data_IF_329778903724
#
_entry.id   IF_329778903724
#
_cell.length_a   1.000
_cell.length_b   1.000
_cell.length_c   1.000
_cell.angle_alpha   90.00
_cell.angle_beta   90.00
_cell.angle_gamma   90.00
#
_symmetry.space_group_name_H-M   'P 1'
#
loop_
_entity.id
_entity.type
_entity.pdbx_description
1 polymer ?
#
# COMPACT_ATOMS: atom_id res chain seq x y z
N UNK A 1 -26.45 8.87 8.78
CA UNK A 1 -25.11 7.69 8.51
C UNK A 1 -25.34 8.12 6.79
N UNK A 2 -24.04 8.14 6.66
CA UNK A 2 -23.65 8.25 4.89
C UNK A 2 -23.34 7.12 4.62
N UNK A 3 -23.59 6.10 4.24
CA UNK A 3 -22.95 5.47 3.57
C UNK A 3 -22.33 5.84 1.96
N UNK A 4 -20.89 5.54 1.83
CA UNK A 4 -20.30 4.90 0.99
C UNK A 4 -20.04 3.77 0.25
N UNK A 5 -20.94 3.25 -0.88
CA UNK A 5 -20.28 2.08 -1.90
C UNK A 5 -19.45 2.57 -2.60
N UNK A 6 -18.46 1.42 -2.62
CA UNK A 6 -17.49 1.44 -3.58
C UNK A 6 -17.75 0.41 -4.55
N UNK A 7 -18.03 0.60 -5.99
CA UNK A 7 -18.54 -0.21 -6.91
C UNK A 7 -17.68 -0.20 -8.06
N UNK A 8 -16.94 -1.23 -7.73
CA UNK A 8 -16.28 -2.27 -9.10
C UNK A 8 -16.77 -2.61 -9.96
N UNK A 9 -16.80 -2.17 -11.46
CA UNK A 9 -17.59 -3.00 -12.31
C UNK A 9 -17.69 -4.08 -12.95
N UNK A 10 -16.64 -4.59 -12.10
CA UNK A 10 -16.34 -5.98 -12.62
C UNK A 10 -16.09 -6.99 -11.41
N UNK A 11 -16.39 -6.81 -10.20
CA UNK A 11 -16.69 -7.79 -9.11
C UNK A 11 -18.34 -7.58 -8.27
N UNK A 12 -18.68 -8.34 -7.84
CA UNK A 12 -20.19 -8.63 -7.50
C UNK A 12 -19.77 -7.96 -5.88
N UNK A 13 -18.71 -7.35 -5.33
CA UNK A 13 -18.51 -6.74 -3.89
C UNK A 13 -18.53 -5.65 -3.73
N UNK A 14 -19.62 -4.97 -2.64
CA UNK A 14 -19.49 -3.38 -1.99
C UNK A 14 -19.20 -3.70 -1.00
N UNK A 15 -18.25 -2.59 -0.36
CA UNK A 15 -17.87 -2.73 1.49
C UNK A 15 -18.78 -1.37 1.55
N UNK A 16 -19.51 -1.55 2.67
CA UNK A 16 -20.56 -1.08 3.20
C UNK A 16 -19.09 -0.39 4.51
N UNK A 17 -19.03 0.70 4.65
CA UNK A 17 -18.25 1.03 5.82
C UNK A 17 -18.75 2.73 6.57
N UNK A 18 -18.51 3.18 7.73
CA UNK A 18 -18.83 4.22 8.50
C UNK A 18 -18.00 5.06 7.56
N UNK A 19 -18.23 6.08 6.55
CA UNK A 19 -17.79 7.58 5.95
C UNK A 19 -16.69 8.17 7.61
N UNK A 20 -15.42 8.16 7.13
CA UNK A 20 -14.01 9.14 7.90
C UNK A 20 -14.64 10.02 7.87
N UNK A 21 -14.76 11.19 8.98
CA UNK A 21 -14.81 12.36 8.88
C UNK A 21 -13.39 13.06 8.57
N UNK A 22 -13.79 14.27 7.84
CA UNK A 22 -12.71 15.06 6.64
C UNK A 22 -12.77 15.31 5.91
N UNK A 23 -12.16 15.82 5.02
CA UNK A 23 -11.83 16.18 3.56
C UNK A 23 -10.59 15.63 3.26
N UNK A 24 -10.40 14.74 1.67
CA UNK A 24 -9.22 14.45 1.36
C UNK A 24 -8.12 15.67 1.40
N UNK A 25 -6.69 15.25 1.46
CA UNK A 25 -6.02 16.45 1.45
C UNK A 25 -5.94 16.95 -0.02
N UNK A 26 -5.32 16.78 -0.87
CA UNK A 26 -5.33 17.09 -1.88
C UNK A 26 -6.27 18.03 -2.27
N UNK A 27 -7.65 17.83 -2.51
CA UNK A 27 -8.56 19.44 -2.08
C UNK A 27 -8.21 20.05 -1.51
N UNK A 28 -7.78 20.33 -0.09
CA UNK A 28 -7.58 21.15 0.94
C UNK A 28 -6.19 21.54 1.07
N UNK A 29 -4.89 21.33 0.15
CA UNK A 29 -3.72 21.49 0.28
C UNK A 29 -3.23 22.79 0.13
N UNK A 30 -4.06 23.30 -0.61
CA UNK A 30 -3.98 25.08 -1.14
C UNK A 30 -3.88 25.58 -0.29
N UNK A 31 -5.57 25.54 0.48
CA UNK A 31 -5.71 26.72 1.71
C UNK A 31 -4.90 26.30 3.03
N UNK A 32 -4.38 25.35 3.25
CA UNK A 32 -3.60 24.92 4.45
C UNK A 32 -2.35 26.02 4.23
N UNK A 33 -1.75 26.34 5.77
CA UNK A 33 -0.67 27.11 5.81
C UNK A 33 0.63 26.28 5.93
N UNK A 34 1.69 27.24 6.19
CA UNK A 34 2.65 26.05 6.09
C UNK A 34 2.88 24.86 7.44
N UNK A 35 2.13 26.12 8.87
CA UNK A 35 2.43 25.44 10.15
C UNK A 35 0.89 24.66 9.88
N UNK A 36 0.07 24.49 9.74
CA UNK A 36 -0.33 23.13 9.23
C UNK A 36 -0.13 21.38 8.47
N UNK A 37 0.72 22.52 7.45
CA UNK A 37 1.09 21.10 6.32
C UNK A 37 2.27 20.41 7.22
N UNK A 38 3.11 21.45 7.31
CA UNK A 38 4.26 20.72 8.80
C UNK A 38 3.70 19.59 9.60
N UNK A 39 2.39 20.04 10.22
CA UNK A 39 1.51 19.08 11.44
C UNK A 39 1.43 18.01 11.10
N UNK A 40 0.49 18.19 9.81
CA UNK A 40 0.39 17.16 8.34
C UNK A 40 1.47 16.31 8.44
N UNK A 41 2.40 16.31 8.24
CA UNK A 41 3.71 15.85 7.48
C UNK A 41 4.39 14.94 8.38
N UNK A 42 4.13 15.86 10.18
CA UNK A 42 4.62 15.25 11.32
C UNK A 42 3.82 13.96 11.48
N UNK A 43 2.39 13.85 11.34
CA UNK A 43 1.33 13.18 11.95
C UNK A 43 1.36 12.03 10.73
N UNK A 44 1.70 12.08 9.52
CA UNK A 44 1.64 11.20 8.40
C UNK A 44 3.04 10.75 9.00
N UNK A 45 4.27 11.08 8.61
CA UNK A 45 5.51 9.77 8.96
C UNK A 45 4.89 9.59 10.92
N UNK A 46 4.54 9.67 11.35
CA UNK A 46 4.35 9.13 12.75
C UNK A 46 3.38 7.69 12.24
N UNK A 47 2.23 7.92 11.61
CA UNK A 47 1.62 6.60 11.14
C UNK A 47 2.11 5.51 10.53
N UNK A 48 3.04 6.45 8.96
CA UNK A 48 3.76 5.42 8.43
C UNK A 48 4.76 4.37 9.37
N UNK A 49 5.18 4.70 10.50
CA UNK A 49 6.26 4.74 11.04
C UNK A 49 5.37 3.45 11.90
N UNK A 50 4.47 3.49 12.74
CA UNK A 50 3.36 2.34 13.22
C UNK A 50 2.91 1.64 12.35
N UNK A 51 2.67 1.74 11.02
CA UNK A 51 2.48 1.00 10.14
C UNK A 51 3.58 -0.35 9.93
N UNK A 52 4.59 0.66 9.69
CA UNK A 52 5.19 -0.75 9.16
C UNK A 52 6.57 -1.71 9.87
N UNK A 53 5.42 -0.63 11.51
CA UNK A 53 6.24 -2.02 12.28
C UNK A 53 4.91 -3.39 12.87
N UNK A 54 4.42 -3.45 11.56
CA UNK A 54 3.32 -4.69 11.93
C UNK A 54 3.74 -5.85 11.52
N UNK A 55 3.53 -6.83 12.30
CA UNK A 55 3.88 -8.19 11.74
C UNK A 55 3.17 -9.13 10.94
N UNK A 56 1.90 -9.09 11.05
CA UNK A 56 1.11 -10.07 10.63
C UNK A 56 -0.61 -9.30 11.21
N UNK A 57 -1.03 -9.63 9.93
CA UNK A 57 -2.30 -9.10 9.57
C UNK A 57 -3.53 -10.66 9.49
N UNK A 58 -4.61 -10.52 10.65
CA UNK A 58 -5.35 -11.35 10.51
C UNK A 58 -6.96 -11.16 9.30
N UNK A 59 -7.24 -11.76 8.37
CA UNK A 59 -8.16 -11.33 7.57
C UNK A 59 -8.98 -12.52 7.34
N UNK A 60 -10.45 -12.57 7.50
CA UNK A 60 -11.36 -13.83 7.07
C UNK A 60 -11.17 -13.98 6.20
N UNK A 61 -11.18 -13.25 4.84
CA UNK A 61 -10.90 -13.57 3.64
C UNK A 61 -9.68 -14.15 3.13
N UNK A 62 -8.83 -14.54 3.97
CA UNK A 62 -7.62 -15.55 3.44
C UNK A 62 -7.83 -16.66 3.79
N UNK A 63 -7.07 -17.66 3.00
CA UNK A 63 -7.38 -18.67 3.36
C UNK A 63 -5.97 -18.79 4.57
N UNK A 64 -6.37 -19.79 5.49
CA UNK A 64 -5.83 -20.19 6.95
C UNK A 64 -5.72 -18.45 7.85
N UNK A 65 -6.37 -17.78 7.35
CA UNK A 65 -6.86 -16.02 8.45
C UNK A 65 -5.61 -15.13 7.97
N UNK A 66 -4.28 -16.03 7.39
CA UNK A 66 -2.93 -15.02 7.97
C UNK A 66 -2.47 -14.60 6.36
N UNK A 67 -2.13 -13.22 6.51
CA UNK A 67 -1.52 -12.68 5.69
C UNK A 67 -0.09 -11.96 6.44
N UNK A 68 1.05 -12.52 6.44
CA UNK A 68 1.71 -12.45 6.91
C UNK A 68 3.39 -11.18 5.86
N UNK A 69 4.47 -11.31 6.53
CA UNK A 69 5.34 -10.85 5.55
C UNK A 69 5.36 -12.23 4.94
N UNK A 70 6.41 -12.04 4.35
CA UNK A 70 7.51 -13.01 4.22
C UNK A 70 8.63 -13.17 4.65
N UNK A 71 8.59 -14.32 5.40
CA UNK A 71 10.01 -14.72 6.20
C UNK A 71 11.28 -13.68 5.64
N UNK A 72 11.68 -13.39 4.29
CA UNK A 72 12.69 -12.87 3.85
C UNK A 72 12.09 -11.62 2.72
N UNK A 73 12.81 -10.80 2.14
CA UNK A 73 12.77 -10.10 1.01
C UNK A 73 12.73 -11.26 0.08
N UNK A 74 13.72 -11.97 0.02
CA UNK A 74 14.19 -13.22 -1.32
C UNK A 74 12.52 -14.12 -1.26
N UNK A 75 11.57 -14.32 -0.12
CA UNK A 75 11.17 -15.21 -0.74
C UNK A 75 9.66 -14.16 -1.36
N UNK A 76 9.68 -13.15 -0.98
CA UNK A 76 8.58 -12.04 -1.33
C UNK A 76 9.22 -12.03 -3.30
N UNK A 77 10.24 -12.37 -3.46
CA UNK A 77 11.11 -11.88 -4.80
C UNK A 77 10.96 -13.35 -5.48
N UNK A 78 11.04 -14.02 -4.47
CA UNK A 78 10.59 -15.98 -5.47
C UNK A 78 9.13 -15.57 -5.98
N UNK A 79 8.62 -15.45 -4.79
CA UNK A 79 6.92 -14.97 -5.14
C UNK A 79 6.55 -14.49 -6.70
N UNK A 80 7.29 -13.40 -6.63
CA UNK A 80 6.68 -12.30 -7.70
C UNK A 80 7.72 -12.89 -8.94
N UNK A 81 8.55 -13.37 -8.99
CA UNK A 81 9.42 -13.71 -9.97
C UNK A 81 8.43 -15.65 -10.59
N UNK A 82 8.06 -16.09 -9.51
CA UNK A 82 7.02 -17.41 -9.77
C UNK A 82 5.99 -17.11 -10.86
N UNK A 83 5.67 -15.76 -10.63
CA UNK A 83 4.00 -14.91 -11.57
C UNK A 83 4.45 -14.82 -12.59
N UNK A 84 6.23 -14.20 -13.18
CA UNK A 84 6.72 -13.94 -13.93
C UNK A 84 6.62 -14.68 -15.24
N UNK A 85 5.87 -14.40 -16.16
CA UNK A 85 6.16 -15.14 -17.53
C UNK A 85 6.60 -14.32 -18.83
N UNK A 86 7.37 -15.33 -19.41
CA UNK A 86 7.65 -14.86 -20.50
C UNK A 86 6.96 -14.02 -21.80
N UNK A 87 5.31 -14.44 -21.45
CA UNK A 87 4.55 -13.86 -22.62
C UNK A 87 4.20 -11.97 -22.56
N UNK A 88 4.94 -11.63 -21.86
CA UNK A 88 5.14 -9.69 -21.92
C UNK A 88 6.06 -9.29 -22.62
N UNK A 89 7.34 -10.05 -23.08
CA UNK A 89 8.48 -9.91 -23.54
C UNK A 89 8.28 -9.86 -24.87
N UNK A 90 9.27 -9.27 -26.00
CA UNK A 90 9.47 -9.43 -27.31
C UNK A 90 10.16 -10.61 -27.60
N UNK A 91 10.98 -11.09 -26.58
CA UNK A 91 12.10 -12.14 -27.11
C UNK A 91 12.16 -13.08 -25.59
N UNK A 92 12.48 -14.20 -25.66
CA UNK A 92 13.23 -15.28 -24.21
C UNK A 92 14.60 -14.31 -23.83
N UNK A 93 15.31 -13.44 -24.77
CA UNK A 93 16.60 -13.22 -24.46
C UNK A 93 16.20 -11.76 -23.40
N UNK A 94 15.05 -11.34 -23.82
CA UNK A 94 14.81 -10.01 -23.41
C UNK A 94 14.30 -10.35 -21.53
N UNK A 95 13.59 -11.66 -21.46
CA UNK A 95 12.85 -11.58 -20.38
C UNK A 95 14.41 -12.76 -19.72
N UNK A 96 15.00 -13.19 -19.89
CA UNK A 96 16.18 -13.75 -19.39
C UNK A 96 16.94 -12.62 -18.53
N UNK A 97 17.12 -11.51 -19.63
CA UNK A 97 18.17 -10.32 -19.31
C UNK A 97 17.71 -9.46 -18.00
N UNK A 98 16.40 -9.65 -17.65
CA UNK A 98 15.18 -8.98 -17.23
C UNK A 98 15.16 -9.43 -15.68
N UNK A 99 14.89 -10.48 -15.72
CA UNK A 99 15.20 -11.72 -14.49
C UNK A 99 16.86 -11.97 -14.10
N UNK A 100 17.66 -12.17 -15.01
CA UNK A 100 19.13 -11.47 -14.21
C UNK A 100 19.52 -10.09 -13.49
N UNK A 101 18.97 -9.35 -14.12
CA UNK A 101 18.86 -8.04 -13.20
C UNK A 101 18.30 -7.90 -12.13
N UNK A 102 16.43 -8.56 -12.23
CA UNK A 102 15.73 -8.38 -11.02
C UNK A 102 16.69 -9.24 -9.92
N UNK A 103 16.87 -10.31 -10.06
CA UNK A 103 18.27 -10.97 -9.43
C UNK A 103 18.88 -10.65 -8.64
N UNK A 104 19.44 -9.43 -9.14
CA UNK A 104 20.73 -8.44 -8.81
C UNK A 104 20.17 -7.76 -7.26
N UNK A 105 18.85 -7.83 -7.38
CA UNK A 105 18.39 -7.05 -6.39
C UNK A 105 18.30 -7.73 -5.03
N UNK A 106 18.44 -8.83 -5.09
CA UNK A 106 18.94 -10.25 -4.03
C UNK A 106 20.06 -9.57 -3.02
N UNK A 107 21.24 -9.11 -4.00
CA UNK A 107 22.45 -8.49 -2.97
C UNK A 107 22.24 -7.50 -2.31
N UNK A 108 20.80 -7.07 -2.10
CA UNK A 108 20.62 -5.81 -1.69
C UNK A 108 19.47 -6.07 -0.38
N UNK A 109 20.05 -6.83 0.95
CA UNK A 109 18.84 -6.95 1.79
C UNK A 109 17.95 -6.10 2.14
N UNK A 110 16.90 -5.94 1.92
CA UNK A 110 15.66 -5.03 2.62
C UNK A 110 14.67 -5.11 3.55
N UNK A 111 14.22 -4.26 4.68
CA UNK A 111 13.46 -4.89 5.52
C UNK A 111 12.42 -4.89 4.41
N UNK A 112 11.35 -5.97 4.63
CA UNK A 112 9.95 -6.17 4.39
C UNK A 112 8.92 -5.22 5.43
N UNK A 113 8.06 -4.43 5.41
CA UNK A 113 7.46 -3.52 5.34
C UNK A 113 6.03 -3.71 5.55
N UNK A 114 5.33 -3.49 6.20
CA UNK A 114 3.29 -3.93 5.82
C UNK A 114 3.52 -1.77 5.75
N UNK A 115 2.98 -1.42 4.30
CA UNK A 115 2.65 -0.22 3.74
C UNK A 115 1.40 -0.49 3.14
N UNK A 116 0.73 0.62 2.66
CA UNK A 116 -0.47 1.22 2.09
C UNK A 116 -0.69 0.80 0.45
N UNK A 117 0.54 0.97 -0.37
CA UNK A 117 0.53 0.19 -1.48
C UNK A 117 0.07 1.28 -2.55
N UNK A 118 -0.77 2.18 -2.33
CA UNK A 118 -1.55 3.65 -3.01
C UNK A 118 -1.83 4.80 -1.94
N UNK A 119 -0.80 4.84 -1.08
CA UNK A 119 -0.59 6.12 -0.12
C UNK A 119 -0.62 7.49 -1.63
N UNK A 120 -1.90 8.08 -1.69
CA UNK A 120 -1.88 9.28 -2.44
C UNK A 120 -2.90 10.27 -2.16
N UNK A 121 -2.76 11.88 -1.83
CA UNK A 121 -3.09 12.68 -1.34
C UNK A 121 -4.96 12.74 -1.37
N UNK A 122 -5.26 12.07 -2.18
CA UNK A 122 -6.66 11.54 -2.00
C UNK A 122 -7.02 10.63 -1.14
N UNK A 123 -6.19 9.49 -0.68
CA UNK A 123 -6.32 8.47 0.08
C UNK A 123 -6.06 9.22 1.70
N UNK A 124 -5.69 10.24 1.30
CA UNK A 124 -5.55 10.91 3.06
C UNK A 124 -6.75 11.52 3.50
N UNK A 125 -7.40 11.41 4.41
CA UNK A 125 -8.36 12.56 5.02
C UNK A 125 -8.16 13.49 6.03
N UNK A 126 -8.08 14.86 6.10
CA UNK A 126 -8.18 15.45 7.07
C UNK A 126 -9.11 16.26 7.61
N UNK A 127 -9.21 16.62 8.70
CA UNK A 127 -9.98 17.32 9.64
C UNK A 127 -9.48 18.60 10.92
N UNK A 128 -9.76 19.88 10.75
CA UNK A 128 -9.16 20.45 11.92
C UNK A 128 -7.49 20.62 11.94
N UNK A 129 -6.70 20.73 11.20
CA UNK A 129 -5.21 20.07 10.99
C UNK A 129 -4.76 18.95 11.27
N UNK A 130 -6.31 17.84 11.52
CA UNK A 130 -5.61 16.32 12.01
C UNK A 130 -5.71 15.41 10.54
N UNK A 131 -4.60 14.59 10.40
CA UNK A 131 -5.27 13.19 9.78
C UNK A 131 -6.27 12.21 10.77
N UNK A 132 -7.42 11.92 9.94
CA UNK A 132 -8.57 11.57 10.57
C UNK A 132 -8.60 9.62 10.11
N UNK A 133 -7.79 9.83 8.44
CA UNK A 133 -8.17 8.02 8.03
C UNK A 133 -6.97 8.13 7.06
N UNK A 134 -6.99 6.84 6.55
CA UNK A 134 -6.68 6.37 5.20
C UNK A 134 -7.53 6.19 4.46
N UNK A 135 -7.76 5.85 2.97
CA UNK A 135 -8.65 5.52 2.57
C UNK A 135 -8.05 4.01 1.38
N UNK A 136 -8.68 3.62 0.92
CA UNK A 136 -8.21 2.43 -0.39
C UNK A 136 -6.76 1.69 -0.25
N UNK A 137 -6.89 0.97 0.82
CA UNK A 137 -6.45 -0.40 1.08
C UNK A 137 -6.05 -1.45 0.47
N UNK A 138 -6.65 -1.85 -0.61
CA UNK A 138 -6.80 -2.57 -1.49
C UNK A 138 -5.58 -3.14 -2.19
N UNK A 139 -4.62 -2.24 -2.16
CA UNK A 139 -3.19 -2.57 -2.62
C UNK A 139 -2.06 -2.61 -1.54
N UNK A 140 -3.11 -2.49 -0.03
CA UNK A 140 -1.42 -2.67 0.91
C UNK A 140 -0.91 -4.13 1.30
N UNK A 141 0.17 -4.51 1.46
CA UNK A 141 0.45 -5.35 2.21
C UNK A 141 1.87 -5.30 2.72
N UNK A 142 3.01 -6.65 2.64
CA UNK A 142 4.30 -6.66 3.16
C UNK A 142 5.07 -6.37 1.87
N UNK A 143 6.27 -5.19 1.40
CA UNK A 143 6.49 -5.03 0.46
C UNK A 143 8.33 -4.47 1.27
N UNK A 144 9.19 -4.64 0.72
CA UNK A 144 10.53 -3.58 0.66
C UNK A 144 10.12 -2.71 0.93
N UNK A 145 11.14 -1.92 1.41
CA UNK A 145 11.00 -0.64 2.17
C UNK A 145 11.26 0.27 1.48
N UNK A 146 12.02 0.48 0.62
CA UNK A 146 12.39 1.06 -0.71
C UNK A 146 10.74 1.82 -1.76
#
# INVERSE_FOLDING_TARGET
METIQIFTPHAPVSILMTRIPGDELGRVYKTLSDTERDSIQLQLKSYLEAIRRWKTIRSVRVPNHLVGPFESEQEFNEYLQSTAGSGGFSSETEYNNTLDRARKMDSMPHRTVFTHGDLKHHNILVQNEQITGFLDWESAGWYPEY
#
